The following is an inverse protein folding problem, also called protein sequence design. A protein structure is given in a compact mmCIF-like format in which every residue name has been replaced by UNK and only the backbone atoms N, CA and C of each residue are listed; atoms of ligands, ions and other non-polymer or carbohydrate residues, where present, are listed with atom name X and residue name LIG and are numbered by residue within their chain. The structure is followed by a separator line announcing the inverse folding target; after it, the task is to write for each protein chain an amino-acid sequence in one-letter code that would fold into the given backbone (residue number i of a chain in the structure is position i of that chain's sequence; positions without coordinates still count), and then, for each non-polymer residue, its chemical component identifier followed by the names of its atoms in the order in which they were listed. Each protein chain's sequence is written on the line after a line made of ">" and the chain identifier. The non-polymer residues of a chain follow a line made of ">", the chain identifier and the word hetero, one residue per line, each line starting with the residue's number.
data_IF_023786390808
#
_entry.id   IF_023786390808
#
_cell.length_a   1.000
_cell.length_b   1.000
_cell.length_c   1.000
_cell.angle_alpha   90.00
_cell.angle_beta   90.00
_cell.angle_gamma   90.00
#
_symmetry.space_group_name_H-M   'P 1'
#
loop_
_entity.id
_entity.type
_entity.pdbx_description
1 polymer ?
#
# COMPACT_ATOMS: atom_id res chain seq x y z
N UNK A 1 0.32 -8.42 15.55
CA UNK A 1 -1.22 -7.77 15.50
C UNK A 1 -1.12 -6.45 15.54
N UNK A 2 -1.32 -5.32 14.63
CA UNK A 2 -1.09 -3.68 14.77
C UNK A 2 -2.33 -3.32 14.70
N UNK A 3 -2.99 -2.05 14.96
CA UNK A 3 -3.99 -1.18 14.59
C UNK A 3 -3.34 0.00 14.12
N UNK A 4 -4.37 0.44 13.31
CA UNK A 4 -4.07 1.58 12.48
C UNK A 4 -5.21 2.96 12.39
N UNK A 5 -5.45 3.09 14.03
CA UNK A 5 -6.16 4.46 14.42
C UNK A 5 -7.44 4.46 13.63
N UNK A 6 -7.93 3.30 13.39
CA UNK A 6 -9.43 3.50 12.49
C UNK A 6 -10.45 2.00 13.21
N UNK A 7 -11.77 3.05 13.29
CA UNK A 7 -12.44 2.55 13.68
C UNK A 7 -13.31 2.07 12.80
N UNK A 8 -13.66 0.76 12.34
CA UNK A 8 -15.19 -0.06 11.61
C UNK A 8 -16.01 1.04 11.63
N UNK A 9 -16.46 1.29 10.42
CA UNK A 9 -17.66 2.17 9.98
C UNK A 9 -18.58 1.27 10.46
N UNK A 10 -19.44 0.15 10.64
CA UNK A 10 -20.01 -1.12 10.88
C UNK A 10 -20.81 -0.93 12.27
N UNK A 11 -18.81 -1.06 12.84
CA UNK A 11 -19.17 -1.72 14.39
C UNK A 11 -18.57 -1.01 15.24
N UNK A 12 -18.47 0.08 16.20
CA UNK A 12 -17.98 1.56 16.89
C UNK A 12 -17.10 0.94 17.88
N UNK A 13 -17.43 -0.32 18.31
CA UNK A 13 -16.80 -1.11 19.26
C UNK A 13 -15.28 -2.09 18.49
N UNK A 14 -15.36 -2.33 17.04
CA UNK A 14 -14.41 -3.23 16.66
C UNK A 14 -13.51 -1.53 15.53
N UNK A 15 -12.13 -2.27 15.79
CA UNK A 15 -10.67 -1.89 15.17
C UNK A 15 -10.43 -2.39 14.00
N UNK A 16 -10.12 -2.06 12.74
CA UNK A 16 -9.12 -2.21 11.47
C UNK A 16 -7.91 -2.66 11.99
N UNK A 17 -7.08 -4.00 11.76
CA UNK A 17 -5.90 -4.39 12.28
C UNK A 17 -5.45 -5.05 11.18
N UNK A 18 -3.84 -5.28 11.68
CA UNK A 18 -3.01 -5.77 10.23
C UNK A 18 -1.91 -6.94 10.92
N UNK A 19 -2.04 -7.90 10.34
CA UNK A 19 -0.95 -9.02 10.67
C UNK A 19 0.00 -9.43 9.91
N UNK A 20 1.40 -8.28 9.92
CA UNK A 20 2.63 -8.58 9.48
C UNK A 20 3.17 -10.01 9.37
N UNK A 21 2.49 -10.97 10.26
CA UNK A 21 3.39 -12.42 10.03
C UNK A 21 2.63 -13.05 9.13
N UNK A 22 1.40 -12.79 8.06
CA UNK A 22 1.00 -13.81 7.22
C UNK A 22 0.06 -12.64 6.44
N UNK A 23 0.14 -11.34 6.54
CA UNK A 23 -0.32 -10.32 5.16
C UNK A 23 -2.17 -9.87 5.84
N UNK A 24 -2.34 -10.48 6.31
CA UNK A 24 -4.20 -10.32 6.76
C UNK A 24 -4.46 -9.41 6.98
N UNK A 25 -5.81 -9.11 6.89
CA UNK A 25 -6.29 -7.79 7.12
C UNK A 25 -7.77 -8.49 7.88
N UNK A 26 -8.20 -7.33 8.99
CA UNK A 26 -9.39 -8.15 9.62
C UNK A 26 -9.78 -6.71 11.09
N UNK A 27 -11.07 -7.09 11.50
CA UNK A 27 -11.14 -5.74 12.97
C UNK A 27 -11.10 -6.96 14.00
N UNK A 28 -11.23 -6.28 15.15
CA UNK A 28 -10.87 -6.98 16.37
C UNK A 28 -11.52 -5.62 17.64
N UNK A 29 -11.79 -6.26 18.59
CA UNK A 29 -12.22 -5.52 19.56
C UNK A 29 -11.58 -4.47 20.19
N UNK A 30 -12.13 -3.08 20.68
CA UNK A 30 -11.42 -1.72 20.87
C UNK A 30 -10.68 -1.76 22.20
N UNK A 31 -11.15 -2.69 23.21
CA UNK A 31 -11.20 -3.25 24.45
C UNK A 31 -9.77 -3.75 24.95
N UNK A 32 -9.17 -4.70 23.90
CA UNK A 32 -8.05 -5.16 24.35
C UNK A 32 -7.08 -4.48 23.54
N UNK A 33 -5.25 -4.72 24.19
CA UNK A 33 -4.89 -4.11 24.47
C UNK A 33 -3.48 -4.35 22.73
N UNK A 34 -3.46 -3.93 22.21
CA UNK A 34 -3.16 -3.88 20.89
C UNK A 34 -1.20 -3.31 20.22
N UNK A 35 -0.29 -3.48 19.64
CA UNK A 35 0.56 -2.48 19.33
C UNK A 35 0.03 -1.65 18.11
N UNK A 36 0.16 -0.20 18.24
CA UNK A 36 0.17 0.58 17.53
C UNK A 36 0.99 1.04 16.57
N UNK A 37 0.96 1.27 14.88
CA UNK A 37 1.90 1.50 14.36
C UNK A 37 1.91 3.14 14.40
N UNK A 38 2.52 3.97 15.14
CA UNK A 38 3.05 5.45 15.30
C UNK A 38 3.27 5.53 13.12
N UNK A 39 2.31 5.71 12.65
CA UNK A 39 2.27 6.38 11.52
C UNK A 39 2.49 8.26 11.49
N UNK A 40 3.27 9.35 11.65
CA UNK A 40 3.36 9.97 11.23
C UNK A 40 2.70 10.79 10.26
N UNK A 41 1.81 11.97 9.71
CA UNK A 41 1.18 12.92 8.56
C UNK A 41 2.96 12.76 8.11
N UNK A 42 3.54 12.99 7.19
CA UNK A 42 4.28 12.78 6.32
C UNK A 42 5.25 11.00 6.35
N UNK A 43 5.27 10.36 6.72
CA UNK A 43 5.72 9.07 6.89
C UNK A 43 5.32 8.47 5.36
N UNK A 44 3.83 8.50 5.21
CA UNK A 44 3.30 7.82 4.07
C UNK A 44 3.63 8.58 2.18
N UNK A 45 4.95 8.46 2.02
CA UNK A 45 5.53 9.27 0.77
C UNK A 45 6.42 9.66 1.50
N UNK A 46 7.22 9.62 2.77
CA UNK A 46 8.87 10.62 3.02
C UNK A 46 9.68 9.50 1.36
N UNK A 47 9.53 8.39 1.33
CA UNK A 47 10.11 7.49 0.11
C UNK A 47 9.06 7.71 -1.14
N UNK A 48 9.01 9.26 -1.69
CA UNK A 48 7.91 9.28 -2.76
C UNK A 48 8.92 8.32 -3.74
N UNK A 49 8.50 7.00 -4.41
CA UNK A 49 9.63 6.57 -5.30
C UNK A 49 9.36 7.43 -6.52
N UNK A 50 9.99 7.86 -7.63
CA UNK A 50 9.75 8.96 -8.49
C UNK A 50 9.46 7.44 -9.49
N UNK A 51 7.98 7.31 -9.91
CA UNK A 51 7.97 6.70 -11.35
C UNK A 51 8.60 7.47 -12.72
N UNK A 52 9.78 8.30 -12.69
CA UNK A 52 10.36 8.50 -13.95
C UNK A 52 10.76 7.66 -14.78
N UNK A 53 11.52 6.72 -13.63
CA UNK A 53 12.42 5.47 -14.46
C UNK A 53 11.56 4.27 -15.07
N UNK A 54 10.06 4.09 -14.52
CA UNK A 54 9.17 3.11 -14.90
C UNK A 54 8.41 3.96 -16.15
N UNK A 55 8.35 5.50 -16.43
CA UNK A 55 7.83 5.95 -17.67
C UNK A 55 9.16 5.82 -18.82
N UNK A 56 10.10 6.03 -18.43
CA UNK A 56 11.02 5.67 -19.54
C UNK A 56 11.07 4.47 -19.88
N UNK A 57 11.25 3.24 -19.14
CA UNK A 57 11.15 2.07 -19.28
C UNK A 57 10.44 1.56 -20.52
N UNK A 58 9.07 2.06 -20.01
CA UNK A 58 7.56 2.08 -20.88
C UNK A 58 7.70 2.48 -21.90
N UNK A 59 8.27 3.79 -22.33
CA UNK A 59 8.32 4.58 -23.15
C UNK A 59 9.46 4.00 -24.62
N UNK A 60 10.53 3.31 -23.27
CA UNK A 60 11.57 2.37 -24.44
C UNK A 60 11.11 1.42 -25.19
N UNK A 61 10.69 0.52 -24.18
CA UNK A 61 9.86 -0.72 -24.70
C UNK A 61 8.91 -0.92 -25.77
N UNK A 62 8.35 0.27 -25.57
CA UNK A 62 6.97 0.40 -26.35
C UNK A 62 7.51 1.08 -27.96
N UNK A 63 8.26 1.52 -27.63
CA UNK A 63 9.01 2.50 -29.14
C UNK A 63 9.67 1.19 -29.73
N UNK A 64 10.29 0.52 -29.02
CA UNK A 64 11.30 -1.11 -29.52
C UNK A 64 9.97 -1.71 -30.59
N UNK A 65 9.30 -2.33 -29.54
CA UNK A 65 7.86 -3.00 -29.86
C UNK A 65 7.53 -2.15 -31.30
N UNK A 66 7.36 -1.10 -31.12
CA UNK A 66 6.64 -0.34 -32.42
C UNK A 66 7.18 -0.65 -33.77
N UNK A 67 8.85 -0.44 -33.56
CA UNK A 67 9.91 -0.80 -34.77
C UNK A 67 9.91 -2.36 -34.97
N UNK A 68 9.64 -2.98 -34.07
CA UNK A 68 9.80 -4.13 -34.86
C UNK A 68 8.47 -5.26 -35.14
N UNK A 69 7.59 -4.56 -34.95
CA UNK A 69 5.92 -4.81 -35.71
C UNK A 69 5.86 -3.79 -37.12
N UNK A 70 6.50 -3.05 -37.07
CA UNK A 70 7.23 -2.77 -38.36
C UNK A 70 7.43 -3.12 -39.12
N UNK A 71 8.46 -4.35 -38.78
CA UNK A 71 9.43 -5.02 -40.34
C UNK A 71 8.45 -6.41 -40.51
N UNK A 72 7.02 -6.26 -40.98
CA UNK A 72 6.48 -7.28 -41.97
C UNK A 72 6.55 -6.32 -43.05
#
# INVERSE_FOLDING_TARGET
>A
MYWTGLVDANFSSNIWSFYFNDGRQGTNYFGNSYYTLAVQSGDIGASVVPLPAAVWLLGSGLIFLAGVARRK
#
